data_IF_823509810671
#
_entry.id   IF_823509810671
#
_cell.length_a   1.000
_cell.length_b   1.000
_cell.length_c   1.000
_cell.angle_alpha   90.00
_cell.angle_beta   90.00
_cell.angle_gamma   90.00
#
_symmetry.space_group_name_H-M   'P 1'
#
loop_
_entity.id
_entity.type
_entity.pdbx_description
1 polymer ?
#
# COMPACT_ATOMS: atom_id res chain seq x y z
N UNK A 1 -15.62 12.29 5.60
CA UNK A 1 -14.33 12.64 4.98
C UNK A 1 -13.96 11.54 4.71
N UNK A 2 -14.42 10.31 4.24
CA UNK A 2 -13.80 8.91 5.08
C UNK A 2 -14.73 7.55 3.90
N UNK A 3 -14.46 7.95 2.56
CA UNK A 3 -14.78 6.68 1.74
C UNK A 3 -13.52 6.39 0.51
N UNK A 4 -14.00 7.55 -0.30
CA UNK A 4 -13.29 8.30 -1.30
C UNK A 4 -11.57 7.91 -1.31
N UNK A 5 -11.24 8.78 0.01
CA UNK A 5 -9.80 8.52 0.45
C UNK A 5 -9.47 6.57 0.53
N UNK A 6 -10.00 6.52 1.10
CA UNK A 6 -9.72 4.75 1.42
C UNK A 6 -9.59 4.23 0.16
N UNK A 7 -10.70 3.85 -0.28
CA UNK A 7 -10.30 3.48 -2.28
C UNK A 7 -9.68 3.43 -2.78
N UNK A 8 -9.14 5.00 -2.67
CA UNK A 8 -7.73 5.06 -3.67
C UNK A 8 -6.20 4.78 -3.11
N UNK A 9 -6.53 5.23 -1.68
CA UNK A 9 -5.56 3.99 -0.51
C UNK A 9 -5.65 2.63 -1.13
N UNK A 10 -6.53 2.09 -0.78
CA UNK A 10 -6.20 0.92 -1.13
C UNK A 10 -6.36 -0.16 -2.43
N UNK A 11 -6.42 0.92 -3.58
CA UNK A 11 -6.20 0.63 -4.86
C UNK A 11 -4.31 0.86 -4.87
N UNK A 12 -3.48 1.73 -4.70
CA UNK A 12 -2.40 2.19 -4.74
C UNK A 12 -1.67 0.62 -3.51
N UNK A 13 -2.13 0.08 -2.56
CA UNK A 13 -1.56 -0.74 -1.62
C UNK A 13 -1.69 -2.19 -2.10
N UNK A 14 -3.08 -2.39 -2.92
CA UNK A 14 -3.31 -3.37 -3.48
C UNK A 14 -2.16 -3.51 -4.60
N UNK A 15 -1.92 -2.25 -5.68
CA UNK A 15 -0.71 -2.60 -6.91
C UNK A 15 0.58 -2.51 -6.35
N UNK A 16 0.60 -1.81 -5.17
CA UNK A 16 2.30 -2.51 -4.62
C UNK A 16 2.32 -3.71 -3.90
N UNK A 17 1.53 -4.12 -3.51
CA UNK A 17 1.48 -5.69 -2.84
C UNK A 17 1.83 -6.69 -4.09
N UNK A 18 0.99 -6.77 -4.86
CA UNK A 18 1.11 -7.18 -6.54
C UNK A 18 2.41 -6.56 -7.33
N UNK A 19 2.61 -5.55 -6.80
CA UNK A 19 4.48 -5.13 -8.03
C UNK A 19 4.99 -5.53 -6.83
N UNK A 20 5.22 -5.94 -5.83
CA UNK A 20 6.19 -6.58 -4.61
C UNK A 20 6.53 -8.49 -5.03
N UNK A 21 5.60 -8.81 -5.14
CA UNK A 21 5.41 -10.20 -5.68
C UNK A 21 5.89 -10.37 -6.97
N UNK A 22 5.74 -9.58 -7.99
CA UNK A 22 6.10 -9.91 -9.56
C UNK A 22 7.42 -9.15 -9.79
N UNK A 23 7.61 -7.95 -9.40
CA UNK A 23 9.10 -7.15 -9.42
C UNK A 23 9.77 -6.93 -8.26
N UNK A 24 9.66 -6.96 -7.40
CA UNK A 24 10.59 -6.65 -6.06
C UNK A 24 10.12 -5.46 -5.03
N UNK A 25 9.99 -5.77 -4.07
CA UNK A 25 9.53 -4.76 -2.99
C UNK A 25 10.39 -3.54 -3.14
N UNK A 26 11.55 -3.16 -3.72
CA UNK A 26 11.79 -1.85 -4.06
C UNK A 26 11.43 -0.96 -5.19
N UNK A 27 10.45 -1.58 -6.06
CA UNK A 27 10.07 -1.02 -7.26
C UNK A 27 8.33 -0.51 -6.25
N UNK A 28 7.75 -1.46 -5.15
CA UNK A 28 6.65 -1.50 -4.92
C UNK A 28 6.64 -0.17 -4.15
N UNK A 29 8.02 0.13 -3.13
CA UNK A 29 8.20 1.19 -2.30
C UNK A 29 8.07 2.44 -3.41
N UNK A 30 8.99 2.26 -4.52
CA UNK A 30 8.97 3.17 -4.94
C UNK A 30 7.62 4.22 -5.65
N UNK A 31 6.24 3.38 -6.35
CA UNK A 31 5.52 3.46 -6.48
C UNK A 31 4.52 3.44 -5.47
N UNK A 32 4.68 3.13 -4.42
CA UNK A 32 3.25 4.15 -2.93
C UNK A 32 4.48 5.14 -2.56
N UNK A 33 5.53 5.34 -3.14
CA UNK A 33 6.20 6.98 -2.38
C UNK A 33 5.50 7.93 -3.42
N UNK A 34 5.81 7.56 -4.53
CA UNK A 34 5.29 8.58 -5.73
C UNK A 34 3.65 8.59 -5.42
N UNK A 35 2.83 7.80 -5.10
CA UNK A 35 1.79 8.19 -4.67
C UNK A 35 1.45 8.80 -3.17
N UNK A 36 2.20 9.04 -2.90
CA UNK A 36 2.11 9.88 -1.32
C UNK A 36 1.70 9.31 -0.23
N UNK A 37 2.04 7.67 -0.05
CA UNK A 37 1.98 7.00 0.93
C UNK A 37 3.07 7.24 2.12
N UNK A 38 2.29 7.59 3.36
CA UNK A 38 3.57 7.71 4.25
C UNK A 38 4.34 6.53 4.50
N UNK A 39 5.47 6.28 4.60
CA UNK A 39 6.62 5.39 4.88
C UNK A 39 6.21 4.48 5.63
N UNK A 40 5.50 5.03 7.16
CA UNK A 40 5.61 4.35 8.04
C UNK A 40 4.47 2.67 6.95
N UNK A 41 3.15 3.50 6.49
CA UNK A 41 2.28 2.74 5.69
C UNK A 41 2.51 1.79 4.66
N UNK A 42 4.18 2.06 3.79
CA UNK A 42 4.95 1.28 2.86
C UNK A 42 5.41 0.59 3.50
N UNK A 43 6.06 0.72 4.25
CA UNK A 43 6.68 -0.07 5.69
C UNK A 43 5.92 -1.11 6.23
N UNK A 44 5.25 -0.88 6.79
CA UNK A 44 4.22 -1.91 7.23
C UNK A 44 3.11 -2.78 6.56
N UNK A 45 3.00 -2.42 5.15
CA UNK A 45 2.34 -3.08 4.23
C UNK A 45 3.27 -4.23 3.51
N UNK A 46 4.54 -3.77 3.14
CA UNK A 46 5.23 -4.70 2.41
C UNK A 46 6.13 -5.79 3.50
N UNK A 47 5.91 -5.36 4.84
CA UNK A 47 6.46 -6.24 5.66
C UNK A 47 5.22 -7.32 6.71
N UNK A 48 4.47 -7.03 6.59
CA UNK A 48 2.80 -7.46 6.29
C UNK A 48 1.89 -7.77 5.41
N UNK A 49 1.92 -8.48 4.32
CA UNK A 49 1.02 -8.10 2.90
C UNK A 49 0.26 -9.51 3.42
N UNK A 50 -0.03 -9.81 4.32
CA UNK A 50 -1.30 -11.05 4.38
C UNK A 50 -1.69 -10.29 5.44
N UNK A 51 -1.67 -9.40 6.45
CA UNK A 51 -2.64 -8.53 7.36
C UNK A 51 -2.88 -6.88 6.66
N UNK A 52 -2.89 -6.95 5.41
CA UNK A 52 -3.00 -5.23 5.06
C UNK A 52 -4.33 -5.37 4.90
N UNK A 53 -5.50 -5.65 5.85
CA UNK A 53 -6.85 -5.40 5.13
C UNK A 53 -7.08 -3.53 5.27
N UNK A 54 -8.44 -3.51 4.29
CA UNK A 54 -9.03 -2.12 4.61
C UNK A 54 -9.81 -1.54 5.59
N UNK A 55 -9.91 -2.41 6.73
CA UNK A 55 -10.40 -1.86 8.18
C UNK A 55 -9.42 -1.61 8.56
N UNK A 56 -8.13 -1.84 8.28
CA UNK A 56 -6.93 -1.76 9.49
C UNK A 56 -6.78 -0.29 9.55
N UNK A 57 -7.32 0.54 8.73
CA UNK A 57 -6.94 2.25 8.49
C UNK A 57 -7.92 3.06 8.55
N UNK A 58 -9.05 2.39 9.45
CA UNK A 58 -10.57 3.43 9.86
C UNK A 58 -10.03 4.51 10.83
#
# INVERSE_FOLDING_TARGET
MKKRLNNIFDHVVNKGLILSKFRGELQAKQMMEKAGLPRSIIIRVLANPERTRSSDWS
#
